data_IF_758934101163
#
_entry.id   IF_758934101163
#
_cell.length_a   1.000
_cell.length_b   1.000
_cell.length_c   1.000
_cell.angle_alpha   90.00
_cell.angle_beta   90.00
_cell.angle_gamma   90.00
#
_symmetry.space_group_name_H-M   'P 1'
#
loop_
_entity.id
_entity.type
_entity.pdbx_description
1 polymer ?
#
# COMPACT_ATOMS: atom_id res chain seq x y z
N UNK A 1 -36.74 -37.70 -56.59
CA UNK A 1 -36.06 -36.85 -55.90
C UNK A 1 -36.40 -37.29 -54.29
N UNK A 2 -35.06 -38.07 -53.84
CA UNK A 2 -34.95 -38.89 -52.66
C UNK A 2 -34.53 -37.97 -51.56
N UNK A 3 -35.36 -37.57 -50.59
CA UNK A 3 -34.88 -37.09 -49.53
C UNK A 3 -34.59 -37.84 -48.58
N UNK A 4 -33.15 -37.61 -48.34
CA UNK A 4 -31.87 -38.27 -47.35
C UNK A 4 -32.84 -38.10 -45.64
N UNK A 5 -33.79 -38.95 -45.50
CA UNK A 5 -33.88 -38.86 -44.01
C UNK A 5 -32.28 -39.30 -42.97
N UNK A 6 -32.13 -38.04 -42.67
CA UNK A 6 -31.23 -38.20 -41.29
C UNK A 6 -32.03 -38.82 -40.07
N UNK A 7 -32.08 -39.83 -39.42
CA UNK A 7 -32.37 -40.13 -37.48
C UNK A 7 -31.84 -38.75 -37.25
N UNK A 8 -32.73 -38.76 -36.32
CA UNK A 8 -32.27 -37.32 -35.19
C UNK A 8 -31.01 -37.94 -34.02
N UNK A 9 -30.18 -37.21 -33.92
CA UNK A 9 -29.39 -37.35 -33.25
C UNK A 9 -29.91 -37.99 -31.72
N UNK A 10 -29.40 -38.96 -31.38
CA UNK A 10 -30.04 -39.38 -29.87
C UNK A 10 -29.74 -39.17 -28.64
N UNK A 11 -29.84 -39.15 -27.66
CA UNK A 11 -28.87 -38.95 -25.96
C UNK A 11 -28.09 -40.28 -26.36
N UNK A 12 -28.02 -41.74 -26.60
CA UNK A 12 -27.36 -42.61 -26.83
C UNK A 12 -26.36 -42.57 -27.84
N UNK A 13 -26.57 -42.16 -28.72
CA UNK A 13 -25.53 -41.34 -29.75
C UNK A 13 -24.56 -39.97 -28.98
N UNK A 14 -24.67 -39.23 -28.36
CA UNK A 14 -24.23 -38.71 -27.46
C UNK A 14 -23.08 -39.04 -26.74
N UNK A 15 -23.86 -39.83 -26.08
CA UNK A 15 -23.28 -40.25 -24.73
C UNK A 15 -21.59 -41.17 -25.40
N UNK A 16 -22.17 -41.80 -26.27
CA UNK A 16 -21.59 -42.98 -26.89
C UNK A 16 -20.13 -42.38 -27.59
N UNK A 17 -20.23 -41.16 -28.06
CA UNK A 17 -19.49 -39.81 -29.20
C UNK A 17 -18.76 -39.65 -27.55
N UNK A 18 -18.82 -38.87 -26.99
CA UNK A 18 -18.15 -38.62 -25.85
C UNK A 18 -17.54 -39.51 -24.96
N UNK A 19 -18.13 -40.25 -24.79
CA UNK A 19 -17.18 -41.92 -24.59
C UNK A 19 -15.91 -42.48 -24.96
N UNK A 20 -16.07 -42.28 -26.46
CA UNK A 20 -14.96 -42.91 -27.62
C UNK A 20 -13.79 -41.38 -28.14
N UNK A 21 -14.66 -40.36 -27.68
CA UNK A 21 -13.59 -39.09 -27.78
C UNK A 21 -13.62 -38.02 -26.66
N UNK A 22 -12.77 -38.74 -25.57
CA UNK A 22 -12.27 -38.26 -24.63
C UNK A 22 -11.52 -36.87 -24.55
N UNK A 23 -10.98 -36.39 -25.59
CA UNK A 23 -10.35 -34.86 -26.49
C UNK A 23 -11.35 -33.66 -26.78
N UNK A 24 -12.99 -34.06 -26.72
CA UNK A 24 -13.94 -33.76 -27.68
C UNK A 24 -13.63 -32.26 -26.33
N UNK A 25 -13.81 -32.42 -25.08
CA UNK A 25 -13.85 -31.05 -24.01
C UNK A 25 -12.66 -29.85 -24.03
N UNK A 26 -11.62 -30.90 -24.73
CA UNK A 26 -10.11 -29.80 -24.84
C UNK A 26 -10.05 -28.72 -26.05
N UNK A 27 -10.85 -29.71 -27.21
CA UNK A 27 -11.24 -28.84 -28.21
C UNK A 27 -12.24 -27.64 -27.94
N UNK A 28 -13.42 -27.98 -27.61
CA UNK A 28 -14.25 -27.65 -27.22
C UNK A 28 -14.68 -26.74 -25.83
N UNK A 29 -13.90 -26.58 -25.07
CA UNK A 29 -14.04 -26.00 -23.68
C UNK A 29 -15.07 -25.03 -23.37
N UNK A 30 -15.38 -24.51 -24.24
CA UNK A 30 -16.79 -23.65 -24.07
C UNK A 30 -18.00 -24.05 -24.08
N UNK A 31 -18.12 -25.56 -24.64
CA UNK A 31 -18.77 -26.17 -23.72
C UNK A 31 -18.72 -26.59 -22.89
N UNK A 32 -17.98 -27.43 -22.33
CA UNK A 32 -17.68 -28.10 -20.84
C UNK A 32 -18.04 -26.49 -19.96
N UNK A 33 -17.55 -25.57 -20.22
CA UNK A 33 -18.09 -24.04 -19.63
C UNK A 33 -19.50 -23.59 -19.20
N UNK A 34 -20.38 -24.15 -20.40
CA UNK A 34 -21.85 -23.77 -20.27
C UNK A 34 -22.48 -25.40 -19.73
N UNK A 35 -21.62 -26.32 -19.49
CA UNK A 35 -22.72 -27.43 -19.13
C UNK A 35 -22.79 -27.34 -17.64
N UNK A 36 -24.14 -27.06 -16.84
CA UNK A 36 -24.51 -26.99 -15.92
C UNK A 36 -25.35 -28.46 -15.68
N UNK A 37 -23.99 -29.09 -14.44
CA UNK A 37 -24.41 -30.60 -13.75
C UNK A 37 -25.05 -30.04 -12.69
N UNK A 38 -26.64 -29.91 -12.47
CA UNK A 38 -27.33 -29.76 -11.42
C UNK A 38 -27.10 -31.16 -10.64
N UNK A 39 -26.87 -31.16 -9.58
CA UNK A 39 -26.61 -32.22 -8.36
C UNK A 39 -28.04 -33.01 -8.38
N UNK A 40 -28.15 -34.37 -8.77
CA UNK A 40 -29.73 -34.90 -8.23
C UNK A 40 -30.67 -34.40 -6.97
N UNK A 41 -30.25 -33.77 -6.00
CA UNK A 41 -30.21 -33.43 -4.54
C UNK A 41 -30.80 -31.78 -4.62
N UNK A 42 -31.22 -30.86 -6.04
CA UNK A 42 -32.00 -30.33 -6.54
C UNK A 42 -31.25 -29.46 -5.63
N UNK A 43 -32.27 -27.69 -5.56
CA UNK A 43 -31.52 -26.37 -5.60
C UNK A 43 -30.66 -25.95 -4.21
N UNK A 44 -30.53 -27.13 -3.04
CA UNK A 44 -30.22 -27.06 -2.08
C UNK A 44 -29.23 -27.36 -1.85
N UNK A 45 -28.39 -28.47 -2.67
CA UNK A 45 -27.44 -28.76 -2.54
C UNK A 45 -26.27 -28.15 -3.68
N UNK A 46 -25.16 -27.38 -3.25
CA UNK A 46 -24.07 -27.18 -3.79
C UNK A 46 -23.05 -27.89 -3.61
N UNK A 47 -22.72 -28.13 -5.09
CA UNK A 47 -21.47 -29.19 -5.20
C UNK A 47 -20.01 -28.78 -4.00
N UNK A 48 -19.45 -29.67 -3.37
CA UNK A 48 -18.56 -29.41 -2.66
C UNK A 48 -16.87 -28.92 -2.66
N UNK A 49 -17.07 -29.44 -4.79
CA UNK A 49 -16.02 -28.89 -5.15
C UNK A 49 -16.61 -27.39 -5.51
N UNK A 50 -17.96 -26.82 -6.41
CA UNK A 50 -17.89 -26.13 -6.13
C UNK A 50 -17.92 -24.06 -5.18
N UNK A 51 -18.21 -25.70 -3.84
CA UNK A 51 -17.54 -24.20 -2.95
C UNK A 51 -16.68 -23.98 -2.43
N UNK A 52 -15.95 -24.74 -2.57
CA UNK A 52 -13.98 -24.91 -2.65
C UNK A 52 -13.64 -23.86 -3.87
N UNK A 53 -14.00 -24.36 -4.99
CA UNK A 53 -13.52 -23.08 -5.76
C UNK A 53 -14.22 -21.76 -5.63
N UNK A 54 -15.10 -21.64 -4.96
CA UNK A 54 -15.95 -20.03 -4.89
C UNK A 54 -14.82 -19.88 -3.51
N UNK A 55 -14.92 -20.46 -2.47
CA UNK A 55 -13.71 -20.06 -1.54
C UNK A 55 -12.04 -20.00 -2.11
N UNK A 56 -11.94 -20.59 -2.81
CA UNK A 56 -10.39 -20.04 -3.26
C UNK A 56 -10.57 -19.31 -4.18
N UNK A 57 -11.30 -18.54 -4.90
CA UNK A 57 -11.76 -17.55 -5.59
C UNK A 57 -11.71 -15.79 -4.38
N UNK A 58 -12.32 -15.97 -3.34
CA UNK A 58 -12.20 -15.15 -2.63
C UNK A 58 -11.18 -15.37 -1.78
N UNK A 59 -10.50 -16.13 -1.81
CA UNK A 59 -9.00 -16.26 -1.02
C UNK A 59 -7.76 -15.47 -2.06
N UNK A 60 -8.14 -15.89 -3.26
CA UNK A 60 -7.02 -15.11 -4.18
C UNK A 60 -7.17 -13.96 -3.61
N UNK A 61 -8.64 -13.20 -4.09
CA UNK A 61 -9.14 -11.80 -4.07
C UNK A 61 -8.32 -10.71 -3.46
N UNK A 62 -8.30 -11.66 -2.13
CA UNK A 62 -7.85 -10.97 -0.73
C UNK A 62 -7.07 -11.29 -0.73
N UNK A 63 -5.95 -11.99 -1.30
CA UNK A 63 -4.39 -11.81 -1.42
C UNK A 63 -4.02 -11.06 -2.15
N UNK A 64 -4.46 -10.81 -3.22
CA UNK A 64 -4.67 -9.93 -4.54
C UNK A 64 -4.72 -8.19 -3.46
N UNK A 65 -5.75 -8.17 -2.45
CA UNK A 65 -6.24 -6.96 -2.41
C UNK A 65 -4.64 -6.57 -1.34
N UNK A 66 -4.43 -7.42 -0.43
CA UNK A 66 -2.89 -7.31 0.68
C UNK A 66 -2.02 -7.10 -0.04
N UNK A 67 -1.20 -7.35 -1.25
CA UNK A 67 -0.19 -7.19 -2.36
C UNK A 67 -0.54 -5.88 -2.81
N UNK A 68 -1.38 -5.55 -3.02
CA UNK A 68 -1.77 -4.21 -3.76
C UNK A 68 -1.71 -3.29 -2.40
N UNK A 69 -2.16 -3.15 -1.43
CA UNK A 69 -1.71 -2.72 -0.42
C UNK A 69 -0.13 -2.24 0.02
N UNK A 70 0.71 -3.88 -0.39
CA UNK A 70 1.73 -4.14 0.32
C UNK A 70 2.73 -3.46 -1.01
N UNK A 71 2.89 -3.23 -2.31
CA UNK A 71 2.93 -2.61 -3.23
C UNK A 71 3.25 -1.03 -2.93
N UNK A 72 1.69 -0.36 -2.52
CA UNK A 72 1.61 0.99 -1.97
C UNK A 72 2.18 1.34 -1.10
N UNK A 73 2.49 0.37 0.49
CA UNK A 73 3.00 1.09 1.26
C UNK A 73 4.51 0.85 1.18
N UNK A 74 5.21 0.04 -0.12
CA UNK A 74 6.38 -0.36 -0.37
C UNK A 74 7.39 0.69 -1.09
N UNK A 75 6.12 1.39 -1.93
CA UNK A 75 6.44 2.40 -2.61
C UNK A 75 6.09 3.62 -1.92
N UNK A 76 5.62 4.03 -1.22
CA UNK A 76 5.79 5.31 -0.45
C UNK A 76 6.87 5.38 0.53
N UNK A 77 7.17 4.09 0.82
CA UNK A 77 8.40 3.69 1.91
C UNK A 77 9.59 4.07 1.07
N UNK A 78 9.50 3.51 0.01
CA UNK A 78 10.70 3.96 -1.46
C UNK A 78 10.84 5.43 -1.73
N UNK A 79 10.16 6.19 -1.32
CA UNK A 79 10.00 7.67 -1.77
C UNK A 79 10.57 8.14 -0.09
N UNK A 80 9.82 7.95 0.64
CA UNK A 80 10.35 8.60 1.96
C UNK A 80 11.99 8.33 2.11
N UNK A 81 12.59 7.07 1.80
CA UNK A 81 14.11 6.75 2.00
C UNK A 81 14.95 7.55 0.82
N UNK A 82 14.23 8.13 -0.13
CA UNK A 82 14.89 8.51 -1.00
C UNK A 82 15.14 9.95 -0.81
N UNK A 83 14.04 10.81 -0.06
CA UNK A 83 13.89 11.86 0.40
C UNK A 83 14.18 12.04 1.80
N UNK A 84 14.96 10.85 2.92
CA UNK A 84 15.69 11.17 4.01
C UNK A 84 17.17 11.40 3.32
N UNK A 85 17.33 10.26 2.22
CA UNK A 85 19.05 10.36 1.25
C UNK A 85 19.52 11.68 0.69
N UNK A 86 18.31 12.21 0.42
CA UNK A 86 18.52 13.56 -0.40
C UNK A 86 18.92 14.14 0.52
N UNK A 87 18.09 14.34 1.70
CA UNK A 87 18.11 15.59 2.71
C UNK A 87 19.07 15.28 3.57
N UNK A 88 19.92 14.28 3.70
CA UNK A 88 21.06 14.01 4.47
C UNK A 88 21.94 13.99 3.41
N UNK A 89 21.98 13.72 2.21
CA UNK A 89 23.17 15.07 1.46
C UNK A 89 23.36 16.12 1.29
N UNK A 90 22.19 17.01 1.27
CA UNK A 90 21.98 18.34 1.17
C UNK A 90 22.50 18.81 2.63
N UNK A 91 22.49 18.30 3.96
CA UNK A 91 22.82 18.73 5.18
C UNK A 91 24.24 18.85 5.23
N UNK A 92 25.04 17.41 5.10
CA UNK A 92 26.03 17.26 4.64
C UNK A 92 27.37 18.26 4.23
N UNK A 93 26.50 18.75 2.70
CA UNK A 93 27.07 19.72 1.62
C UNK A 93 27.06 21.05 2.52
N UNK A 94 26.18 21.28 3.26
CA UNK A 94 26.26 22.80 4.06
C UNK A 94 28.14 22.83 4.87
N UNK A 95 28.62 24.07 4.57
CA UNK A 95 30.22 24.00 4.61
C UNK A 95 29.97 25.29 6.22
N UNK A 96 29.12 25.81 6.06
CA UNK A 96 29.32 27.11 7.25
C UNK A 96 27.90 26.25 8.39
N UNK A 97 28.45 25.96 9.19
CA UNK A 97 27.66 25.00 10.25
C UNK A 97 26.29 26.23 10.67
N UNK A 98 26.52 27.47 10.75
CA UNK A 98 25.65 28.53 10.70
C UNK A 98 24.30 28.44 10.01
N UNK A 99 24.64 27.97 8.88
CA UNK A 99 23.39 27.78 7.69
C UNK A 99 23.08 25.78 7.99
N UNK A 100 23.45 25.44 8.47
CA UNK A 100 22.73 24.16 9.22
C UNK A 100 21.32 23.91 9.70
N UNK A 101 20.97 24.87 10.63
CA UNK A 101 19.72 25.13 11.23
C UNK A 101 18.43 25.41 10.17
N UNK A 102 19.26 26.17 9.21
CA UNK A 102 17.93 26.67 8.33
C UNK A 102 17.78 25.53 7.41
N UNK A 103 19.14 24.79 6.89
CA UNK A 103 19.06 23.74 5.55
C UNK A 103 18.20 22.94 6.04
N UNK A 104 18.18 22.75 7.41
CA UNK A 104 17.37 21.18 7.74
C UNK A 104 15.53 21.65 8.02
N UNK A 105 15.40 23.32 8.26
CA UNK A 105 14.13 23.57 8.40
C UNK A 105 13.49 23.55 6.46
N UNK A 106 14.34 24.19 5.40
CA UNK A 106 14.35 24.34 4.29
C UNK A 106 13.76 22.55 3.76
N UNK A 107 14.43 21.92 4.03
CA UNK A 107 14.92 20.19 3.61
C UNK A 107 13.01 19.56 4.19
N UNK A 108 12.98 20.30 5.38
CA UNK A 108 11.37 19.40 5.76
C UNK A 108 10.23 20.27 5.16
N UNK A 109 10.59 21.91 5.33
CA UNK A 109 9.54 22.41 3.87
C UNK A 109 9.18 21.92 2.66
N UNK A 110 10.60 21.49 1.68
CA UNK A 110 10.68 21.02 0.83
C UNK A 110 10.68 19.85 0.32
N UNK A 111 11.45 18.73 1.06
CA UNK A 111 11.23 17.78 0.55
C UNK A 111 10.15 16.70 1.53
N UNK A 112 9.60 17.24 2.46
CA UNK A 112 8.76 16.49 3.40
C UNK A 112 6.87 16.98 3.25
N UNK A 113 7.10 18.30 2.50
CA UNK A 113 5.82 18.57 2.44
C UNK A 113 5.15 19.66 3.71
N UNK A 114 5.77 19.45 4.91
CA UNK A 114 5.60 20.37 5.79
C UNK A 114 5.48 22.06 5.93
N UNK A 115 4.36 22.37 5.85
CA UNK A 115 3.81 23.54 5.77
C UNK A 115 4.50 24.46 6.47
N UNK A 116 4.76 24.63 8.04
CA UNK A 116 5.35 25.53 8.58
C UNK A 116 6.53 24.39 9.39
N UNK A 117 7.76 24.93 9.56
CA UNK A 117 8.86 24.07 10.14
C UNK A 117 9.32 24.92 11.36
N UNK A 118 10.04 24.60 11.96
CA UNK A 118 10.81 26.04 13.02
C UNK A 118 11.68 24.48 13.77
N UNK A 119 13.30 25.32 13.64
CA UNK A 119 13.98 24.77 15.07
C UNK A 119 14.53 25.20 15.49
N UNK A 120 15.18 24.95 16.98
CA UNK A 120 15.95 25.83 18.03
C UNK A 120 16.89 24.84 18.57
N UNK A 121 17.87 25.73 18.83
CA UNK A 121 19.42 24.88 19.72
C UNK A 121 19.72 25.30 20.52
N UNK A 122 20.09 24.65 21.94
CA UNK A 122 21.10 25.02 22.49
C UNK A 122 21.99 24.92 23.25
N UNK A 123 22.69 25.24 24.36
CA UNK A 123 24.43 24.93 24.69
C UNK A 123 25.06 24.98 23.42
N UNK A 124 24.88 26.29 23.02
CA UNK A 124 26.01 26.46 21.72
C UNK A 124 27.29 26.87 21.94
N UNK A 125 28.28 26.63 21.05
CA UNK A 125 29.72 27.25 21.49
C UNK A 125 29.67 29.13 21.10
N UNK A 126 30.19 29.28 21.68
CA UNK A 126 29.97 31.00 21.64
C UNK A 126 29.69 32.17 20.20
N UNK A 127 30.37 31.94 19.46
CA UNK A 127 30.17 31.74 17.93
C UNK A 127 28.81 32.15 17.59
N UNK A 128 28.44 31.22 18.08
CA UNK A 128 26.73 30.91 17.77
C UNK A 128 25.62 31.72 19.00
N UNK A 129 25.90 31.69 20.02
CA UNK A 129 25.19 32.30 21.22
C UNK A 129 23.90 33.54 20.77
N UNK A 130 24.36 34.46 19.56
CA UNK A 130 23.36 35.42 19.59
C UNK A 130 22.33 35.32 18.07
N UNK A 131 22.41 33.94 17.20
CA UNK A 131 22.16 33.45 16.31
C UNK A 131 20.10 33.41 16.80
N UNK A 132 19.76 33.90 15.76
CA UNK A 132 18.46 33.66 15.92
C UNK A 132 17.90 32.04 15.88
N UNK A 133 18.30 31.30 15.64
CA UNK A 133 18.08 29.76 16.04
C UNK A 133 18.16 29.40 17.61
N UNK A 134 18.78 30.29 18.20
CA UNK A 134 19.80 30.01 19.87
C UNK A 134 18.07 30.66 20.47
N UNK A 135 17.49 31.68 20.01
CA UNK A 135 16.68 32.16 20.79
C UNK A 135 15.75 31.90 21.14
N UNK A 136 14.97 32.04 21.98
CA UNK A 136 13.43 32.41 22.25
C UNK A 136 13.04 30.52 22.44
N UNK A 137 13.73 30.18 22.85
CA UNK A 137 13.28 28.62 23.69
C UNK A 137 13.67 28.63 25.32
N UNK A 138 12.56 28.97 25.77
CA UNK A 138 12.54 29.04 27.54
C UNK A 138 13.01 27.83 27.78
N UNK A 139 13.77 27.93 29.67
CA UNK A 139 13.69 26.82 30.67
C UNK A 139 12.68 25.70 30.16
N UNK A 140 11.33 25.82 30.53
CA UNK A 140 10.33 25.09 30.27
C UNK A 140 9.84 24.67 28.83
N UNK A 141 10.29 24.70 27.90
CA UNK A 141 10.57 24.43 26.90
C UNK A 141 11.64 23.16 26.27
N UNK A 142 12.71 23.74 27.00
CA UNK A 142 14.10 22.63 26.92
C UNK A 142 13.54 21.76 27.67
N UNK A 143 12.75 21.93 29.21
CA UNK A 143 12.52 20.84 29.99
C UNK A 143 11.71 19.83 29.54
N UNK A 144 10.75 20.20 28.63
CA UNK A 144 9.35 19.56 27.98
C UNK A 144 10.23 18.29 26.95
N UNK A 145 11.06 19.22 25.92
CA UNK A 145 12.05 18.37 24.89
C UNK A 145 12.89 17.39 25.61
N UNK A 146 13.31 17.80 26.81
CA UNK A 146 14.28 16.51 27.13
C UNK A 146 13.12 15.71 27.78
N UNK A 147 12.09 15.68 28.70
CA UNK A 147 11.70 15.05 28.84
C UNK A 147 11.02 13.90 28.20
N UNK A 148 10.67 14.12 27.10
CA UNK A 148 10.15 12.97 26.19
C UNK A 148 10.71 12.28 25.12
N UNK A 149 10.40 11.17 25.96
CA UNK A 149 10.97 9.52 25.07
C UNK A 149 10.53 9.22 23.97
N UNK A 150 9.76 10.14 23.09
CA UNK A 150 9.58 9.62 21.60
C UNK A 150 8.34 11.33 21.45
N UNK A 151 8.62 11.10 20.08
CA UNK A 151 8.33 12.43 19.78
C UNK A 151 6.74 12.74 19.95
N UNK A 152 6.75 13.96 20.41
CA UNK A 152 5.15 14.53 20.94
C UNK A 152 4.37 14.55 18.92
N UNK A 153 3.48 14.30 19.01
CA UNK A 153 2.77 14.61 17.85
C UNK A 153 0.75 14.43 17.79
N UNK A 154 0.37 15.54 17.95
CA UNK A 154 -0.97 16.10 18.25
C UNK A 154 -1.08 17.20 18.50
N UNK A 155 -2.50 17.70 18.73
CA UNK A 155 -3.01 19.18 18.66
C UNK A 155 -2.05 20.12 20.03
N UNK A 156 -1.50 21.15 19.46
CA UNK A 156 -1.08 22.11 20.22
C UNK A 156 -2.25 22.59 21.66
N UNK A 157 -1.76 22.25 22.98
CA UNK A 157 -2.07 22.44 23.72
C UNK A 157 -1.78 23.94 24.44
N UNK A 158 -1.01 24.92 23.71
CA UNK A 158 -0.17 26.39 24.41
C UNK A 158 1.30 25.86 24.66
N UNK A 159 1.96 24.59 24.09
CA UNK A 159 3.12 25.02 23.92
C UNK A 159 3.97 25.83 22.91
N UNK A 160 4.75 26.18 23.93
CA UNK A 160 5.72 27.34 23.24
C UNK A 160 6.14 27.29 21.77
N UNK A 161 6.76 25.77 21.46
CA UNK A 161 7.06 25.81 19.87
C UNK A 161 6.31 25.95 19.19
N UNK A 162 4.93 26.02 19.23
CA UNK A 162 4.14 26.74 18.40
C UNK A 162 4.10 27.91 18.02
N UNK A 163 4.81 28.88 19.12
CA UNK A 163 4.76 30.28 18.63
C UNK A 163 6.67 30.74 17.93
N UNK A 164 6.97 29.56 17.54
CA UNK A 164 8.10 30.07 16.68
C UNK A 164 7.92 29.50 15.03
N UNK A 165 6.68 29.30 14.84
CA UNK A 165 6.25 28.90 13.28
C UNK A 165 5.91 30.44 12.78
#
# INVERSE_FOLDING_TARGET
MTTSHIPPITEDDIAQFLTNTPGFFERHAEVLASVQITSPHGARAVSLQERQAEMLREKIKGLEQRIMEMVRNSTENATIAHKVHQWTSALLEVKDPFDLPQAVVDGLRTLFDVPQAAVRVWDVAGPYIDADFTQGASEDARAFASSLTMPFCGPNLGFEPAGWL
#
